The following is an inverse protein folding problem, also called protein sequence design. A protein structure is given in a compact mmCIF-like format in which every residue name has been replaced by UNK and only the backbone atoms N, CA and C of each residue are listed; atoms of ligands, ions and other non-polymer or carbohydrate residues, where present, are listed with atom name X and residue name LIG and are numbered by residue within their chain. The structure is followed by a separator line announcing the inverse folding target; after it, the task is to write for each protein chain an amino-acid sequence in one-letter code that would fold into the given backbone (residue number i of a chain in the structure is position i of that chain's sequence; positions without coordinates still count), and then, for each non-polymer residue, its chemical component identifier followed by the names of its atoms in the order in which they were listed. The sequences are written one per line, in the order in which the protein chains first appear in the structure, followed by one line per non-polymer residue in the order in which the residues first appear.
data_IF_531993286284
#
_entry.id   IF_531993286284
#
_cell.length_a   1.000
_cell.length_b   1.000
_cell.length_c   1.000
_cell.angle_alpha   90.00
_cell.angle_beta   90.00
_cell.angle_gamma   90.00
#
_symmetry.space_group_name_H-M   'P 1'
#
loop_
_entity.id
_entity.type
_entity.pdbx_description
1 polymer ?
#
# COMPACT_ATOMS: atom_id res chain seq x y z
N UNK A 1 21.93 -19.44 8.11
CA UNK A 1 22.24 -19.88 9.53
C UNK A 1 20.82 -20.16 9.57
N UNK A 2 20.48 -21.46 10.01
CA UNK A 2 19.45 -22.31 10.20
C UNK A 2 18.58 -22.02 10.91
N UNK A 3 16.99 -21.49 10.26
CA UNK A 3 15.85 -21.11 11.13
C UNK A 3 15.71 -22.45 11.81
N UNK A 4 15.81 -22.19 13.11
CA UNK A 4 15.38 -23.51 14.12
C UNK A 4 13.95 -23.75 13.94
N UNK A 5 13.98 -25.00 13.35
CA UNK A 5 12.53 -25.52 13.51
C UNK A 5 11.32 -24.89 14.28
N UNK A 6 11.16 -23.88 14.66
CA UNK A 6 9.76 -23.01 15.19
C UNK A 6 9.03 -23.70 14.74
N UNK A 7 8.07 -24.66 15.70
CA UNK A 7 6.70 -25.32 15.52
C UNK A 7 5.41 -24.04 14.76
N UNK A 8 5.73 -23.75 13.53
CA UNK A 8 4.92 -22.89 12.54
C UNK A 8 3.52 -23.03 13.20
N UNK A 9 2.81 -21.94 13.63
CA UNK A 9 1.74 -21.49 14.44
C UNK A 9 0.97 -21.81 13.30
N UNK A 10 -0.21 -22.54 13.28
CA UNK A 10 -1.12 -22.30 11.98
C UNK A 10 -2.43 -21.36 12.70
N UNK A 11 -2.20 -20.68 11.99
CA UNK A 11 -2.93 -19.27 12.44
C UNK A 11 -4.28 -18.91 11.47
N UNK A 12 -5.74 -18.86 11.78
CA UNK A 12 -6.94 -18.80 11.36
C UNK A 12 -6.80 -17.16 10.71
N UNK A 13 -7.16 -16.24 9.21
CA UNK A 13 -6.86 -15.61 8.72
C UNK A 13 -8.48 -15.15 8.21
N UNK A 14 -8.94 -14.38 8.05
CA UNK A 14 -9.47 -13.24 7.03
C UNK A 14 -8.75 -12.37 6.60
N UNK A 15 -8.98 -12.50 5.29
CA UNK A 15 -8.31 -11.94 4.23
C UNK A 15 -9.74 -10.55 3.45
N UNK A 16 -10.08 -9.26 4.10
CA UNK A 16 -11.11 -8.78 3.44
C UNK A 16 -10.94 -8.07 2.69
N UNK A 17 -11.52 -8.79 1.11
CA UNK A 17 -10.27 -8.16 0.08
C UNK A 17 -9.82 -8.73 -0.73
N UNK A 18 -10.56 -9.60 -1.78
CA UNK A 18 -9.77 -10.35 -2.61
C UNK A 18 -9.24 -9.70 -3.59
N UNK A 19 -8.78 -8.61 -4.23
CA UNK A 19 -7.98 -7.89 -5.01
C UNK A 19 -6.81 -8.53 -5.67
N UNK A 20 -6.12 -8.14 -6.08
CA UNK A 20 -4.48 -9.02 -6.69
C UNK A 20 -3.80 -8.98 -5.47
N UNK A 21 -3.39 -8.09 -4.24
CA UNK A 21 -2.81 -8.58 -3.01
C UNK A 21 -3.29 -9.54 -2.07
N UNK A 22 -4.46 -9.07 -2.43
CA UNK A 22 -4.95 -9.90 -1.14
C UNK A 22 -5.52 -11.45 -1.50
N UNK A 23 -5.64 -11.69 -2.78
CA UNK A 23 -5.33 -12.46 -3.12
C UNK A 23 -4.02 -13.13 -3.38
N UNK A 24 -2.75 -12.60 -3.73
CA UNK A 24 -1.62 -13.23 -3.40
C UNK A 24 -1.23 -13.87 -2.12
N UNK A 25 -1.85 -13.13 -1.10
CA UNK A 25 -1.47 -12.98 0.22
C UNK A 25 -2.14 -14.76 0.85
N UNK A 26 -3.72 -14.82 0.61
CA UNK A 26 -4.54 -16.01 0.62
C UNK A 26 -3.86 -16.87 -0.11
N UNK A 27 -3.06 -16.85 -0.77
CA UNK A 27 -2.40 -17.88 -1.76
C UNK A 27 -0.85 -18.34 -0.72
N UNK A 28 -0.16 -17.72 -0.56
CA UNK A 28 0.83 -18.11 -0.17
C UNK A 28 0.74 -18.14 1.16
N UNK A 29 -0.12 -17.71 2.19
CA UNK A 29 -0.33 -18.25 3.54
C UNK A 29 -1.39 -19.69 3.38
N UNK A 30 -2.30 -19.94 2.96
CA UNK A 30 -2.87 -21.04 2.77
C UNK A 30 -1.60 -22.04 2.19
N UNK A 31 -0.59 -22.00 1.38
CA UNK A 31 0.49 -22.84 1.32
C UNK A 31 1.64 -23.13 2.18
N UNK A 32 1.74 -21.79 3.24
CA UNK A 32 2.04 -22.03 4.40
C UNK A 32 1.29 -22.74 5.89
N UNK A 33 0.37 -23.56 5.41
CA UNK A 33 -0.86 -24.30 6.17
C UNK A 33 -1.22 -22.99 7.35
N UNK A 34 -1.64 -22.07 6.90
CA UNK A 34 -2.64 -21.55 7.68
C UNK A 34 -4.03 -21.55 7.03
N UNK A 35 -5.07 -21.41 8.35
CA UNK A 35 -6.53 -21.65 7.79
C UNK A 35 -6.66 -20.10 7.03
N UNK A 36 -7.09 -19.91 5.83
CA UNK A 36 -7.24 -18.68 4.76
C UNK A 36 -8.65 -18.81 4.65
N UNK A 37 -9.56 -17.30 5.29
CA UNK A 37 -10.76 -17.21 4.73
C UNK A 37 -11.26 -15.90 3.57
N UNK A 38 -11.55 -15.82 2.59
CA UNK A 38 -11.29 -14.41 1.94
C UNK A 38 -12.40 -13.96 2.03
N UNK A 39 -12.95 -12.74 2.22
CA UNK A 39 -14.26 -11.94 1.78
C UNK A 39 -14.31 -11.30 0.76
N UNK A 40 -14.88 -11.05 0.09
CA UNK A 40 -15.53 -10.24 -1.52
C UNK A 40 -16.76 -9.85 -1.76
N UNK A 41 -17.04 -8.37 -1.77
CA UNK A 41 -18.34 -8.10 -2.45
C UNK A 41 -18.36 -8.22 -3.81
N UNK A 42 -17.23 -8.97 -4.78
CA UNK A 42 -17.81 -9.42 -5.74
C UNK A 42 -18.01 -10.64 -6.23
N UNK A 43 -19.68 -11.17 -6.87
CA UNK A 43 -20.09 -12.01 -7.00
C UNK A 43 -19.08 -12.66 -8.20
N UNK A 44 -18.49 -11.74 -8.93
CA UNK A 44 -17.58 -12.21 -10.02
C UNK A 44 -16.19 -13.72 -9.48
N UNK A 45 -15.86 -12.49 -8.19
CA UNK A 45 -14.70 -13.37 -7.91
C UNK A 45 -14.91 -14.25 -6.80
N UNK A 46 -16.11 -14.29 -6.47
CA UNK A 46 -16.58 -14.91 -5.42
C UNK A 46 -16.84 -16.78 -6.35
N UNK A 47 -17.51 -16.58 -7.22
CA UNK A 47 -18.42 -17.96 -7.91
C UNK A 47 -16.94 -18.35 -8.81
N UNK A 48 -16.01 -17.11 -9.03
CA UNK A 48 -14.80 -17.96 -9.89
C UNK A 48 -14.17 -18.96 -8.66
N UNK A 49 -13.74 -18.76 -7.48
CA UNK A 49 -12.97 -18.97 -6.64
C UNK A 49 -13.86 -20.63 -6.59
N UNK A 50 -15.11 -19.94 -5.94
CA UNK A 50 -15.66 -21.46 -5.84
C UNK A 50 -15.82 -22.52 -6.94
N UNK A 51 -16.01 -22.29 -8.09
CA UNK A 51 -15.92 -22.96 -9.14
C UNK A 51 -14.73 -23.70 -9.98
N UNK A 52 -13.95 -23.01 -9.94
CA UNK A 52 -12.51 -23.38 -10.23
C UNK A 52 -11.63 -23.43 -8.99
N UNK A 53 -11.54 -22.68 -8.16
CA UNK A 53 -10.63 -22.57 -7.26
C UNK A 53 -9.31 -21.40 -7.62
N UNK A 54 -9.81 -20.58 -8.28
CA UNK A 54 -8.99 -19.43 -9.01
C UNK A 54 -9.48 -18.24 -8.90
N UNK A 55 -8.66 -16.92 -8.91
CA UNK A 55 -9.47 -15.81 -9.00
C UNK A 55 -9.12 -15.05 -9.95
N UNK A 56 -9.61 -15.80 -11.69
CA UNK A 56 -9.26 -15.30 -12.23
C UNK A 56 -9.40 -14.02 -12.78
N UNK A 57 -10.09 -12.95 -12.30
CA UNK A 57 -10.25 -11.62 -12.22
C UNK A 57 -8.86 -10.87 -12.27
N UNK A 58 -8.36 -11.42 -11.09
CA UNK A 58 -7.45 -10.72 -10.35
C UNK A 58 -5.81 -11.24 -10.37
N UNK A 59 -5.91 -12.42 -10.20
CA UNK A 59 -4.30 -13.48 -10.35
C UNK A 59 -5.09 -15.05 -11.16
N UNK A 60 -5.13 -14.59 -12.15
CA UNK A 60 -5.59 -16.03 -12.86
C UNK A 60 -3.90 -16.68 -13.04
N UNK A 61 -4.47 -18.23 -12.72
CA UNK A 61 -3.64 -19.34 -13.11
C UNK A 61 -2.70 -20.00 -11.74
N UNK A 62 -3.48 -18.96 -10.48
CA UNK A 62 -3.04 -19.25 -9.20
C UNK A 62 -3.94 -20.02 -8.63
N UNK A 63 -3.81 -21.32 -8.29
CA UNK A 63 -4.94 -22.05 -7.32
C UNK A 63 -4.89 -21.60 -6.24
N UNK A 64 -5.98 -21.84 -5.57
CA UNK A 64 -6.49 -21.35 -3.92
C UNK A 64 -7.06 -21.91 -2.86
N UNK A 65 -6.19 -22.57 -2.59
CA UNK A 65 -6.56 -23.42 -1.14
C UNK A 65 -7.08 -22.92 0.13
N UNK A 66 -8.56 -22.00 -0.03
CA UNK A 66 -8.99 -21.19 1.01
C UNK A 66 -10.68 -21.31 0.68
N UNK A 67 -10.66 -20.80 2.40
CA UNK A 67 -12.83 -20.80 2.18
C UNK A 67 -13.15 -19.34 1.53
N UNK A 68 -13.99 -19.18 0.71
CA UNK A 68 -14.21 -17.50 -0.12
C UNK A 68 -15.50 -17.70 1.20
N UNK A 69 -16.26 -16.18 1.50
CA UNK A 69 -17.19 -15.74 1.73
C UNK A 69 -17.70 -14.15 1.04
N UNK A 70 -19.11 -13.96 0.92
CA UNK A 70 -19.53 -12.78 0.76
C UNK A 70 -20.37 -11.96 2.49
N UNK A 71 -20.03 -13.11 3.35
CA UNK A 71 -20.56 -12.50 4.26
C UNK A 71 -19.34 -11.92 5.63
N UNK A 72 -19.27 -10.47 5.54
CA UNK A 72 -17.95 -10.26 6.73
C UNK A 72 -18.12 -10.86 7.58
N UNK A 73 -18.96 -10.85 8.43
CA UNK A 73 -19.53 -11.30 9.88
C UNK A 73 -18.64 -13.35 9.93
N UNK A 74 -19.24 -13.79 8.74
CA UNK A 74 -18.30 -15.45 9.12
C UNK A 74 -17.01 -15.00 8.81
N UNK A 75 -16.52 -14.49 7.94
CA UNK A 75 -15.06 -13.93 7.90
C UNK A 75 -14.30 -13.63 8.91
N UNK A 76 -14.72 -12.74 9.72
CA UNK A 76 -14.51 -12.46 10.89
C UNK A 76 -14.47 -13.55 12.22
N UNK A 77 -15.22 -14.09 12.18
CA UNK A 77 -15.69 -14.91 13.58
C UNK A 77 -14.89 -16.17 13.26
N UNK A 78 -14.50 -16.26 12.30
CA UNK A 78 -13.88 -17.67 11.67
C UNK A 78 -12.39 -17.19 12.00
N UNK A 79 -11.96 -16.82 12.65
CA UNK A 79 -10.12 -15.90 12.55
C UNK A 79 -10.30 -15.22 13.77
N UNK A 80 -8.56 -15.37 13.58
CA UNK A 80 -7.77 -14.66 14.81
C UNK A 80 -7.20 -13.27 14.30
N UNK A 81 -6.71 -13.29 13.32
CA UNK A 81 -6.33 -11.99 12.45
C UNK A 81 -7.12 -11.69 11.14
N UNK A 82 -7.56 -9.93 11.54
CA UNK A 82 -8.25 -9.67 10.36
C UNK A 82 -6.99 -9.12 9.44
N UNK A 83 -7.14 -9.10 8.10
CA UNK A 83 -5.94 -8.99 6.78
C UNK A 83 -6.98 -7.67 5.91
N UNK A 84 -6.84 -6.42 6.50
CA UNK A 84 -7.37 -5.04 5.48
C UNK A 84 -6.67 -5.11 4.07
N UNK A 85 -7.36 -5.74 3.03
CA UNK A 85 -6.65 -5.42 1.32
C UNK A 85 -7.55 -5.05 0.65
N UNK A 86 -7.80 -3.72 1.02
CA UNK A 86 -8.97 -2.61 0.52
C UNK A 86 -7.98 -1.74 -0.34
N UNK A 87 -8.84 -0.76 -0.93
CA UNK A 87 -8.52 0.38 -1.31
C UNK A 87 -8.25 1.36 -0.59
N UNK A 88 -7.55 2.94 -0.27
CA UNK A 88 -7.85 3.52 0.86
C UNK A 88 -9.83 4.38 0.89
N UNK A 89 -9.70 4.13 -0.15
CA UNK A 89 -11.06 5.43 -0.41
C UNK A 89 -12.43 4.06 0.49
N UNK A 90 -12.55 3.13 0.37
CA UNK A 90 -13.16 2.31 1.00
C UNK A 90 -12.37 1.77 2.67
N UNK A 91 -11.62 1.48 3.03
CA UNK A 91 -11.57 0.32 3.96
C UNK A 91 -12.29 1.25 5.41
N UNK A 92 -12.55 2.46 5.65
CA UNK A 92 -12.46 3.02 6.62
C UNK A 92 -14.18 2.67 6.71
N UNK A 93 -15.22 2.31 5.66
CA UNK A 93 -16.04 1.95 5.54
C UNK A 93 -16.90 0.71 6.18
N UNK A 94 -15.80 -0.25 5.61
CA UNK A 94 -16.04 -1.66 5.66
C UNK A 94 -15.13 -2.23 7.50
N UNK A 95 -14.29 -1.15 7.90
CA UNK A 95 -14.19 -0.99 8.82
C UNK A 95 -15.41 -0.95 9.94
N UNK A 96 -16.44 0.10 9.64
CA UNK A 96 -17.43 -0.03 10.22
C UNK A 96 -18.82 -1.21 10.34
N UNK A 97 -18.26 -1.86 9.19
CA UNK A 97 -19.02 -3.10 8.92
C UNK A 97 -18.59 -4.12 9.79
N UNK A 98 -16.91 -4.14 10.14
CA UNK A 98 -16.41 -5.06 10.86
C UNK A 98 -16.33 -5.05 12.18
N UNK A 99 -16.61 -4.02 12.99
CA UNK A 99 -16.71 -3.53 14.34
C UNK A 99 -17.43 -4.67 14.58
N UNK A 100 -18.65 -5.11 14.61
CA UNK A 100 -19.83 -5.58 15.05
C UNK A 100 -19.42 -6.98 15.27
N UNK A 101 -18.41 -7.45 14.75
CA UNK A 101 -17.88 -8.83 14.74
C UNK A 101 -16.52 -9.01 15.46
N UNK A 102 -15.74 -8.11 15.77
CA UNK A 102 -14.56 -7.74 16.65
C UNK A 102 -14.50 -8.41 17.55
N UNK A 103 -14.00 -9.31 17.91
CA UNK A 103 -13.39 -9.98 19.71
C UNK A 103 -11.99 -9.33 20.17
N UNK A 104 -11.60 -9.11 21.65
CA UNK A 104 -10.75 -8.18 21.80
C UNK A 104 -9.75 -8.93 21.86
N UNK A 105 -9.29 -9.92 21.08
CA UNK A 105 -8.16 -11.13 20.35
C UNK A 105 -8.09 -10.98 19.53
N UNK A 106 -8.86 -10.54 18.44
CA UNK A 106 -8.49 -10.00 17.16
C UNK A 106 -7.91 -9.22 16.75
N UNK A 107 -5.97 -8.81 16.37
CA UNK A 107 -5.27 -8.14 15.32
C UNK A 107 -5.90 -7.67 14.19
N UNK A 108 -6.27 -6.69 13.81
CA UNK A 108 -6.27 -6.07 12.34
C UNK A 108 -4.73 -5.71 12.00
N UNK A 109 -4.53 -6.11 10.44
CA UNK A 109 -3.58 -5.79 10.03
C UNK A 109 -3.73 -5.42 8.76
N UNK A 110 -3.51 -3.74 8.77
CA UNK A 110 -3.81 -3.33 7.70
C UNK A 110 -3.08 -3.16 6.25
N UNK A 111 -2.80 -3.18 5.20
CA UNK A 111 -2.11 -3.27 3.83
C UNK A 111 -2.73 -2.56 2.88
N UNK A 112 -2.85 -1.35 3.40
CA UNK A 112 -3.43 -0.13 2.55
C UNK A 112 -2.19 0.75 2.42
N UNK A 113 -1.90 1.68 1.31
CA UNK A 113 -0.96 2.26 0.68
C UNK A 113 -1.29 3.86 0.62
N UNK A 114 -2.12 4.14 1.20
CA UNK A 114 -2.90 5.58 0.72
C UNK A 114 -2.63 6.03 2.21
N UNK A 115 -3.57 7.53 2.33
CA UNK A 115 -4.11 8.65 3.67
C UNK A 115 -5.39 8.39 3.85
N UNK A 116 -6.05 8.43 5.02
CA UNK A 116 -6.85 8.72 5.78
C UNK A 116 -7.67 10.44 4.81
N UNK A 117 -9.08 9.87 4.63
CA UNK A 117 -9.83 11.34 4.57
C UNK A 117 -9.80 12.22 5.00
N UNK A 118 -9.46 13.89 4.86
CA UNK A 118 -9.45 14.58 5.94
C UNK A 118 -10.87 14.75 6.38
N UNK A 119 -11.86 14.44 6.64
CA UNK A 119 -12.94 14.52 7.16
C UNK A 119 -13.13 13.44 8.19
N UNK A 120 -12.08 12.55 8.46
CA UNK A 120 -12.07 11.35 9.02
C UNK A 120 -10.91 11.88 10.64
N UNK A 121 -10.43 13.33 10.63
CA UNK A 121 -10.12 13.59 11.24
C UNK A 121 -8.22 13.66 11.39
N UNK A 122 -7.88 13.62 12.68
CA UNK A 122 -6.26 13.13 12.91
C UNK A 122 -4.89 13.51 12.27
N UNK A 123 -3.94 12.59 11.91
CA UNK A 123 -2.68 12.53 11.40
C UNK A 123 -2.67 12.60 9.76
N UNK A 124 -4.05 11.75 9.33
CA UNK A 124 -4.08 11.36 8.09
C UNK A 124 -3.89 9.88 7.75
N UNK A 125 -3.29 9.38 8.81
CA UNK A 125 -3.26 7.97 8.94
C UNK A 125 -4.07 6.88 8.79
N UNK A 126 -4.28 5.99 8.01
CA UNK A 126 -5.46 5.41 7.71
C UNK A 126 -5.43 4.29 8.78
N UNK A 127 -3.84 3.98 9.87
CA UNK A 127 -4.23 2.89 10.98
C UNK A 127 -4.80 3.69 11.66
N UNK A 128 -4.29 5.20 12.36
CA UNK A 128 -4.83 5.83 13.21
C UNK A 128 -6.41 5.73 13.28
N UNK A 129 -7.20 6.34 12.10
CA UNK A 129 -8.39 6.09 11.55
C UNK A 129 -9.12 4.80 11.96
N UNK A 130 -8.69 3.94 11.85
CA UNK A 130 -8.99 2.09 11.79
C UNK A 130 -8.91 2.51 13.79
N UNK A 131 -8.17 2.77 14.26
CA UNK A 131 -8.27 2.47 15.98
C UNK A 131 -9.13 3.43 16.71
N UNK A 132 -9.37 4.76 16.03
CA UNK A 132 -10.23 5.69 16.19
C UNK A 132 -11.64 5.01 16.15
N UNK A 133 -11.97 4.43 15.13
CA UNK A 133 -13.14 3.87 14.89
C UNK A 133 -13.40 2.79 16.09
N UNK A 134 -12.57 2.00 15.67
CA UNK A 134 -12.33 0.63 17.54
C UNK A 134 -12.79 1.16 18.55
N UNK A 135 -12.02 2.40 18.86
CA UNK A 135 -12.03 2.95 20.19
C UNK A 135 -13.57 3.60 20.63
N UNK A 136 -14.07 3.81 19.43
CA UNK A 136 -15.22 4.49 19.33
C UNK A 136 -16.27 3.79 20.16
N UNK A 137 -16.24 2.72 19.33
CA UNK A 137 -16.96 1.32 19.48
C UNK A 137 -16.91 0.74 21.06
N UNK A 138 -15.80 0.99 21.71
CA UNK A 138 -15.35 0.42 22.75
C UNK A 138 -14.77 -0.84 23.43
N UNK A 139 -13.67 -0.72 22.13
CA UNK A 139 -13.02 -2.01 21.88
C UNK A 139 -11.68 -1.16 21.89
N UNK A 140 -10.46 -2.19 21.53
CA UNK A 140 -8.89 -2.07 21.94
C UNK A 140 -7.84 -2.93 21.33
N UNK A 141 -8.39 -3.46 20.02
CA UNK A 141 -7.97 -3.98 19.28
C UNK A 141 -6.38 -3.36 18.82
N UNK A 142 -5.45 -4.21 18.79
CA UNK A 142 -4.28 -3.94 17.91
C UNK A 142 -4.13 -3.40 16.63
N UNK A 143 -4.11 -2.70 16.13
CA UNK A 143 -3.68 -2.68 14.51
C UNK A 143 -2.28 -2.48 13.95
N UNK A 144 -1.83 -3.29 13.16
CA UNK A 144 -0.48 -3.06 12.64
C UNK A 144 -0.54 -3.02 11.43
N UNK A 145 0.60 -2.61 10.67
CA UNK A 145 0.50 -2.23 9.12
C UNK A 145 1.66 -2.67 8.71
N UNK A 146 1.24 -3.49 7.19
CA UNK A 146 2.07 -3.83 5.95
C UNK A 146 2.58 -3.27 5.01
N UNK A 147 4.24 -2.84 4.68
CA UNK A 147 4.25 -2.34 3.84
C UNK A 147 5.61 -2.90 3.38
N UNK A 148 6.00 -2.78 1.87
CA UNK A 148 7.17 -2.68 1.52
C UNK A 148 6.78 -3.42 -0.03
N UNK A 149 8.22 -3.70 -0.62
CA UNK A 149 8.54 -3.92 -1.69
C UNK A 149 7.25 -5.65 -2.31
N UNK A 150 6.08 -5.21 -2.49
CA UNK A 150 5.23 -6.14 -3.19
C UNK A 150 4.42 -6.07 -4.34
N UNK A 151 5.11 -6.66 -5.25
CA UNK A 151 4.04 -6.84 -6.77
C UNK A 151 3.58 -8.47 -6.12
N UNK A 152 2.43 -7.86 -6.44
CA UNK A 152 1.57 -9.10 -5.78
C UNK A 152 1.83 -10.53 -6.64
N UNK A 153 1.62 -10.64 -8.32
CA UNK A 153 1.93 -11.64 -9.06
C UNK A 153 3.32 -12.66 -8.45
N UNK A 154 4.64 -11.41 -8.18
CA UNK A 154 5.57 -12.12 -7.61
C UNK A 154 5.70 -12.62 -6.75
N UNK A 155 5.04 -12.11 -5.59
CA UNK A 155 4.87 -12.52 -4.11
C UNK A 155 4.11 -14.22 -4.44
N UNK A 156 2.76 -14.07 -4.94
CA UNK A 156 2.22 -15.25 -5.80
C UNK A 156 3.44 -16.58 -6.25
N UNK A 157 4.30 -16.64 -6.99
CA UNK A 157 5.00 -16.85 -7.37
C UNK A 157 6.42 -17.59 -6.36
N UNK A 158 6.37 -16.80 -5.55
CA UNK A 158 7.29 -17.26 -4.39
C UNK A 158 8.47 -16.78 -4.51
N UNK A 159 8.60 -15.11 -5.44
CA UNK A 159 10.10 -14.60 -5.61
C UNK A 159 9.90 -13.69 -4.12
N UNK A 160 11.10 -14.00 -3.48
CA UNK A 160 11.72 -13.76 -2.50
C UNK A 160 11.06 -12.37 -1.99
N UNK A 161 10.23 -11.71 -0.64
CA UNK A 161 9.73 -10.51 -0.92
C UNK A 161 10.23 -10.17 0.47
N UNK A 162 10.53 -9.06 0.67
CA UNK A 162 10.60 -8.58 2.15
C UNK A 162 9.52 -7.27 2.21
N UNK A 163 9.40 -7.58 3.62
CA UNK A 163 8.19 -6.45 3.67
C UNK A 163 8.41 -6.29 5.53
N UNK A 164 7.26 -4.86 5.91
CA UNK A 164 7.81 -4.28 7.16
C UNK A 164 6.43 -4.37 8.19
N UNK A 165 6.03 -5.08 9.01
CA UNK A 165 4.98 -5.36 9.99
C UNK A 165 5.07 -4.30 10.59
N UNK A 166 4.74 -3.37 11.15
CA UNK A 166 4.75 -2.07 11.76
C UNK A 166 3.81 -2.04 12.82
N UNK A 167 3.79 -1.21 13.98
CA UNK A 167 2.86 -0.99 14.94
C UNK A 167 3.03 -0.22 16.40
N UNK A 168 2.44 0.42 16.97
CA UNK A 168 2.44 0.89 18.49
C UNK A 168 3.14 -0.13 19.39
N UNK A 169 3.00 -1.32 19.33
CA UNK A 169 3.41 -2.38 20.41
C UNK A 169 4.03 -3.25 19.28
N UNK A 170 5.58 -3.03 19.78
CA UNK A 170 6.37 -3.89 19.03
C UNK A 170 6.28 -5.69 18.99
N UNK A 171 5.98 -5.69 20.17
CA UNK A 171 5.80 -6.76 20.37
C UNK A 171 4.20 -7.56 19.52
N UNK A 172 3.38 -6.97 19.49
CA UNK A 172 2.40 -7.40 18.65
C UNK A 172 2.93 -7.49 17.01
N UNK A 173 3.50 -6.62 16.52
CA UNK A 173 4.68 -6.55 15.29
C UNK A 173 5.31 -7.93 15.21
N UNK A 174 6.33 -7.78 16.03
CA UNK A 174 7.32 -9.51 16.29
C UNK A 174 6.28 -10.33 15.94
N UNK A 175 5.22 -10.76 16.88
CA UNK A 175 4.44 -11.66 17.00
C UNK A 175 3.69 -11.87 15.59
N UNK A 176 3.28 -10.97 14.92
CA UNK A 176 2.82 -11.36 13.22
C UNK A 176 3.42 -11.39 12.27
N UNK A 177 4.53 -10.88 12.17
CA UNK A 177 6.03 -11.15 11.40
C UNK A 177 6.49 -12.30 11.55
N UNK A 178 6.32 -13.17 12.98
CA UNK A 178 7.13 -14.37 12.98
C UNK A 178 6.17 -15.20 12.47
N UNK A 179 4.77 -15.40 12.61
CA UNK A 179 3.72 -16.12 11.92
C UNK A 179 3.20 -16.07 10.88
N UNK A 180 3.48 -14.68 10.25
CA UNK A 180 3.55 -14.51 9.20
C UNK A 180 4.11 -14.63 7.40
N UNK A 181 5.88 -14.78 8.37
CA UNK A 181 6.54 -14.75 7.58
C UNK A 181 6.59 -16.53 6.76
N UNK A 182 7.33 -16.78 5.30
CA UNK A 182 7.48 -17.52 4.93
C UNK A 182 8.32 -18.13 4.56
N UNK A 183 8.96 -18.78 3.56
CA UNK A 183 10.14 -19.26 2.99
C UNK A 183 10.35 -18.16 2.19
N UNK A 184 9.52 -17.36 1.06
CA UNK A 184 9.22 -16.12 0.32
C UNK A 184 9.29 -15.22 0.58
N UNK A 185 8.51 -14.61 1.82
CA UNK A 185 7.85 -13.85 2.55
C UNK A 185 8.66 -13.40 3.91
N UNK A 186 9.41 -12.56 4.03
CA UNK A 186 10.14 -12.13 5.13
C UNK A 186 9.84 -10.57 5.55
N UNK A 187 8.95 -11.36 6.71
CA UNK A 187 8.79 -10.34 7.54
C UNK A 187 9.50 -9.85 8.71
N UNK A 188 9.33 -7.62 8.40
CA UNK A 188 10.01 -7.35 9.85
C UNK A 188 9.47 -6.82 10.58
N UNK A 189 9.80 -6.68 11.74
CA UNK A 189 8.89 -6.10 12.65
C UNK A 189 9.31 -4.79 12.98
N UNK A 190 8.87 -3.72 13.33
CA UNK A 190 9.02 -2.27 13.36
C UNK A 190 8.38 -1.55 14.30
N UNK A 191 8.26 -1.04 14.89
CA UNK A 191 7.36 0.39 16.34
C UNK A 191 7.38 1.55 14.92
N UNK A 192 7.83 1.71 14.07
CA UNK A 192 7.16 3.22 13.17
C UNK A 192 6.36 2.68 12.31
N UNK A 193 4.51 2.84 12.75
CA UNK A 193 3.77 2.46 12.04
C UNK A 193 3.11 4.01 11.05
N UNK A 194 3.75 4.74 11.60
CA UNK A 194 3.76 6.24 11.08
C UNK A 194 4.69 6.18 9.79
N UNK A 195 5.92 6.14 9.70
CA UNK A 195 6.72 6.36 8.87
C UNK A 195 6.23 4.97 7.52
N UNK A 196 6.15 4.09 8.58
CA UNK A 196 5.62 2.50 7.49
C UNK A 196 4.34 3.52 6.30
N UNK A 197 3.52 4.30 6.53
CA UNK A 197 2.58 4.65 6.02
C UNK A 197 2.65 5.63 5.17
N UNK A 198 3.50 6.15 5.64
CA UNK A 198 3.73 7.70 5.00
C UNK A 198 4.81 7.49 4.20
N UNK A 199 5.84 6.66 3.96
CA UNK A 199 6.51 6.00 2.85
C UNK A 199 5.43 5.09 1.65
N UNK A 200 4.62 4.38 2.28
CA UNK A 200 3.70 4.35 2.02
C UNK A 200 2.93 4.16 0.80
N UNK A 201 2.43 5.63 1.24
CA UNK A 201 1.46 6.68 0.37
C UNK A 201 2.78 7.87 -0.48
N UNK A 202 3.87 8.13 0.16
CA UNK A 202 4.39 8.83 -0.40
C UNK A 202 5.34 8.33 -1.64
N UNK A 203 5.75 7.09 -1.87
CA UNK A 203 6.28 6.91 -2.83
C UNK A 203 5.13 6.71 -4.02
N UNK A 204 3.76 6.87 -3.94
CA UNK A 204 2.98 6.59 -5.00
C UNK A 204 3.32 8.04 -6.04
N UNK A 205 3.52 9.35 -5.16
CA UNK A 205 3.99 10.48 -6.19
C UNK A 205 5.08 10.45 -6.82
N UNK A 206 6.33 9.46 -6.51
CA UNK A 206 7.51 9.64 -7.17
C UNK A 206 7.39 8.43 -8.05
N UNK A 207 6.80 7.35 -7.67
CA UNK A 207 5.82 6.25 -9.10
C UNK A 207 5.87 6.90 -10.15
N UNK A 208 4.48 8.14 -9.87
CA UNK A 208 3.75 8.72 -10.75
C UNK A 208 4.46 9.65 -11.63
N UNK A 209 5.40 10.71 -10.86
CA UNK A 209 6.81 11.34 -11.58
C UNK A 209 7.53 10.54 -12.38
N UNK A 210 7.93 9.51 -12.04
CA UNK A 210 8.76 8.43 -12.98
C UNK A 210 7.90 7.95 -14.27
N UNK A 211 6.93 7.82 -13.99
CA UNK A 211 5.63 7.46 -15.31
C UNK A 211 5.84 8.63 -16.26
N UNK A 212 5.45 9.92 -15.72
CA UNK A 212 5.79 11.39 -16.94
C UNK A 212 7.00 11.53 -17.68
N UNK A 213 8.31 11.26 -17.05
CA UNK A 213 9.37 10.65 -17.57
C UNK A 213 9.46 9.38 -18.52
N UNK A 214 8.17 8.33 -18.28
CA UNK A 214 8.30 7.37 -19.49
C UNK A 214 7.69 7.58 -20.23
N UNK A 215 6.65 8.39 -20.36
CA UNK A 215 5.86 9.39 -21.38
C UNK A 215 6.74 10.69 -22.43
N UNK A 216 7.53 10.91 -21.78
CA UNK A 216 8.35 11.73 -22.52
C UNK A 216 10.09 11.55 -23.19
N UNK A 217 9.36 9.81 -23.53
CA UNK A 217 10.58 9.25 -23.83
C UNK A 217 11.05 9.60 -25.33
N UNK A 218 10.25 10.00 -26.32
CA UNK A 218 10.64 10.72 -27.43
C UNK A 218 11.17 12.00 -27.37
N UNK A 219 11.35 12.67 -26.34
CA UNK A 219 11.82 13.87 -26.42
C UNK A 219 13.20 14.31 -25.11
N UNK A 220 12.52 14.17 -23.97
CA UNK A 220 13.75 14.76 -22.82
C UNK A 220 13.70 13.81 -21.76
N UNK A 221 12.97 12.62 -21.71
CA UNK A 221 12.66 11.60 -21.09
C UNK A 221 13.65 10.01 -21.55
N UNK A 222 14.34 9.43 -20.07
CA UNK A 222 15.23 8.37 -20.21
C UNK A 222 15.47 8.19 -18.48
N UNK A 223 16.31 6.99 -18.59
CA UNK A 223 16.55 6.26 -17.27
C UNK A 223 17.53 7.42 -16.40
N UNK A 224 18.52 8.02 -16.81
CA UNK A 224 19.22 9.14 -16.11
C UNK A 224 18.21 10.07 -15.68
N UNK A 225 17.45 10.51 -16.16
CA UNK A 225 16.16 11.56 -15.74
C UNK A 225 15.72 10.90 -14.59
N UNK A 226 14.88 9.63 -14.68
CA UNK A 226 14.53 8.80 -13.78
C UNK A 226 14.74 8.33 -12.37
N UNK A 227 16.23 8.22 -12.75
CA UNK A 227 16.83 8.13 -11.69
C UNK A 227 17.51 9.21 -10.81
N UNK A 228 17.01 10.81 -11.01
CA UNK A 228 17.26 11.58 -10.70
C UNK A 228 15.85 11.77 -9.98
N UNK A 229 14.96 11.98 -10.63
CA UNK A 229 13.57 12.16 -9.63
C UNK A 229 13.47 11.26 -8.70
N UNK A 230 13.83 9.61 -8.51
CA UNK A 230 13.79 8.77 -7.83
C UNK A 230 14.42 9.59 -6.12
N UNK A 231 16.20 9.92 -7.18
CA UNK A 231 16.81 10.38 -5.90
C UNK A 231 16.44 11.93 -4.88
N UNK A 232 15.15 12.57 -6.00
CA UNK A 232 14.93 13.93 -5.62
C UNK A 232 13.36 13.86 -4.41
N UNK A 233 12.49 13.43 -5.17
CA UNK A 233 11.64 12.74 -4.26
C UNK A 233 11.64 11.90 -3.32
N UNK A 234 12.91 10.70 -3.23
CA UNK A 234 13.61 10.27 -2.28
C UNK A 234 13.82 11.47 -0.82
N UNK A 235 15.17 12.33 -1.22
CA UNK A 235 15.46 13.25 -0.53
C UNK A 235 14.39 14.42 -0.06
N UNK A 236 13.27 14.57 -0.42
CA UNK A 236 11.97 15.35 -0.14
C UNK A 236 11.26 14.71 0.94
N UNK A 237 10.93 13.19 0.57
CA UNK A 237 10.59 12.52 1.63
C UNK A 237 11.19 12.21 2.82
N UNK A 238 12.83 12.29 2.84
CA UNK A 238 13.56 12.50 3.82
C UNK A 238 13.27 13.57 4.89
N UNK A 239 13.10 14.82 3.90
CA UNK A 239 12.87 16.15 4.53
C UNK A 239 11.46 16.38 5.49
N UNK A 240 10.43 16.12 4.44
CA UNK A 240 8.90 16.07 4.94
C UNK A 240 8.38 14.81 6.06
N UNK A 241 8.63 13.72 5.68
CA UNK A 241 8.27 13.01 6.64
C UNK A 241 8.43 12.38 8.31
N UNK A 242 9.50 12.96 8.60
CA UNK A 242 9.97 12.92 9.78
C UNK A 242 9.05 13.98 10.67
N UNK A 243 9.11 15.17 10.08
CA UNK A 243 8.41 16.56 10.47
C UNK A 243 6.79 15.93 10.77
N UNK A 244 6.39 14.70 9.78
CA UNK A 244 4.96 14.56 10.27
C UNK A 244 4.84 12.81 11.02
N UNK A 245 6.15 12.66 11.99
CA UNK A 245 6.38 11.49 12.85
C UNK A 245 7.01 10.60 12.51
N UNK A 246 7.08 10.20 10.92
CA UNK A 246 8.41 8.93 10.81
C UNK A 246 9.70 9.12 11.64
N UNK A 247 10.09 7.74 11.42
CA UNK A 247 11.45 7.89 12.04
C UNK A 247 12.70 8.01 10.41
N UNK A 248 13.58 8.52 10.32
CA UNK A 248 14.33 8.74 9.50
C UNK A 248 14.98 7.63 8.90
N UNK A 249 14.86 6.48 9.82
CA UNK A 249 16.05 5.39 9.24
C UNK A 249 14.48 4.33 8.34
N UNK A 250 13.23 4.75 8.83
CA UNK A 250 12.45 3.96 7.76
C UNK A 250 12.33 3.86 6.53
N UNK A 251 12.45 5.32 6.16
CA UNK A 251 12.88 5.69 4.64
C UNK A 251 13.99 4.71 3.89
N UNK A 252 14.83 4.42 4.64
CA UNK A 252 16.37 3.48 4.20
C UNK A 252 16.02 1.61 4.19
N UNK A 253 15.03 1.79 5.11
CA UNK A 253 14.39 0.33 4.52
C UNK A 253 13.48 0.02 3.73
N UNK A 254 12.69 -1.49 3.18
CA UNK A 254 11.79 -1.86 2.86
C UNK A 254 10.23 -1.18 2.57
N UNK A 255 9.78 -0.43 3.69
CA UNK A 255 8.97 0.24 3.56
C UNK A 255 8.81 2.28 3.03
N UNK A 256 10.61 2.39 2.96
CA UNK A 256 10.83 3.48 1.94
C UNK A 256 11.26 3.18 0.56
N UNK A 257 12.80 2.96 0.97
CA UNK A 257 13.43 3.47 -0.70
C UNK A 257 13.32 1.73 -1.08
N UNK A 258 13.00 0.63 -0.61
CA UNK A 258 12.63 -0.48 -1.23
C UNK A 258 11.11 -0.62 -1.77
N UNK A 259 10.19 -0.14 -1.38
CA UNK A 259 9.19 0.08 -2.35
C UNK A 259 8.92 1.19 -3.22
N UNK A 260 9.50 2.02 -2.80
CA UNK A 260 9.41 3.33 -3.67
C UNK A 260 10.32 3.09 -5.20
N UNK A 261 11.85 2.21 -5.04
CA UNK A 261 12.34 2.15 -6.33
C UNK A 261 11.36 0.81 -6.95
N UNK A 262 10.76 -0.34 -6.31
CA UNK A 262 9.93 -1.07 -7.31
C UNK A 262 8.57 -0.76 -7.68
N UNK A 263 7.86 0.21 -7.17
CA UNK A 263 6.61 0.88 -7.72
C UNK A 263 7.19 1.99 -8.51
N UNK A 264 8.12 2.67 -8.59
CA UNK A 264 8.47 3.53 -10.03
C UNK A 264 9.17 2.54 -10.77
N UNK A 265 9.80 1.55 -10.76
CA UNK A 265 10.51 0.78 -11.99
C UNK A 265 9.43 -0.29 -12.59
N UNK A 266 8.75 -1.03 -12.09
CA UNK A 266 7.19 -1.64 -12.37
C UNK A 266 6.74 -1.00 -13.27
N UNK A 267 6.26 -2.04 -14.60
CA UNK A 267 5.48 -1.56 -15.59
C UNK A 267 4.00 -2.16 -15.28
N UNK A 268 4.02 -2.34 -13.99
CA UNK A 268 2.42 -3.45 -13.51
C UNK A 268 1.92 -2.00 -12.23
N UNK A 269 2.95 -0.55 -12.07
CA UNK A 269 2.88 0.37 -11.25
C UNK A 269 1.53 0.96 -11.89
N UNK A 270 0.38 1.56 -11.55
CA UNK A 270 -0.90 1.94 -11.65
C UNK A 270 -0.48 3.72 -11.59
N UNK A 271 0.14 4.02 -10.41
CA UNK A 271 0.49 5.36 -10.35
C UNK A 271 1.89 5.58 -11.60
N UNK A 272 2.35 4.88 -12.07
CA UNK A 272 3.49 5.15 -13.03
C UNK A 272 2.61 5.12 -14.01
N UNK A 273 2.09 3.91 -14.84
CA UNK A 273 0.81 4.12 -15.97
C UNK A 273 0.17 5.21 -15.90
N UNK A 274 -0.50 5.84 -15.04
CA UNK A 274 -0.96 7.60 -15.10
C UNK A 274 -0.11 8.54 -15.52
N UNK A 275 1.30 8.41 -14.58
CA UNK A 275 2.16 9.47 -14.77
C UNK A 275 2.42 9.27 -16.59
N UNK A 276 2.52 8.21 -17.60
CA UNK A 276 2.97 7.85 -18.63
C UNK A 276 1.93 8.92 -19.38
N UNK A 277 0.70 7.87 -19.11
CA UNK A 277 -0.29 9.35 -20.03
C UNK A 277 -0.12 10.65 -19.74
N UNK A 278 0.40 11.14 -18.66
CA UNK A 278 0.15 12.60 -18.53
C UNK A 278 1.47 12.93 -18.92
N UNK A 279 2.58 12.44 -19.16
CA UNK A 279 3.92 12.34 -19.78
C UNK A 279 3.60 12.61 -21.55
N UNK A 280 2.65 12.12 -21.91
CA UNK A 280 2.44 12.03 -23.46
C UNK A 280 1.18 12.94 -23.75
N UNK A 281 0.92 14.40 -22.76
CA UNK A 281 0.34 15.24 -22.97
C UNK A 281 -1.25 15.37 -22.47
N UNK A 282 -1.93 13.85 -22.41
CA UNK A 282 -3.16 13.13 -21.97
C UNK A 282 -3.64 14.49 -20.52
N UNK A 283 -4.68 15.05 -20.59
CA UNK A 283 -5.46 15.31 -19.43
C UNK A 283 -5.53 14.38 -18.03
N UNK A 284 -5.10 14.86 -16.59
CA UNK A 284 -5.40 14.49 -15.36
C UNK A 284 -7.12 13.56 -16.05
N UNK A 285 -7.91 13.95 -16.30
CA UNK A 285 -9.13 13.70 -16.41
C UNK A 285 -9.76 12.53 -17.60
N UNK A 286 -9.08 12.88 -18.69
CA UNK A 286 -8.83 11.69 -19.54
C UNK A 286 -8.05 10.83 -19.09
N UNK A 287 -6.92 10.94 -18.62
CA UNK A 287 -6.40 9.53 -17.81
C UNK A 287 -6.69 8.54 -17.12
N UNK A 288 -7.72 9.44 -16.34
CA UNK A 288 -8.22 8.55 -14.91
C UNK A 288 -9.30 7.65 -15.74
N UNK A 289 -10.55 8.63 -16.93
CA UNK A 289 -11.56 7.69 -17.37
C UNK A 289 -10.74 7.03 -18.11
N UNK A 290 -9.77 7.20 -18.95
CA UNK A 290 -8.91 5.61 -19.47
C UNK A 290 -9.00 4.35 -18.76
N UNK A 291 -8.18 4.43 -17.65
CA UNK A 291 -7.70 3.58 -16.85
C UNK A 291 -8.97 3.50 -15.90
N UNK A 292 -9.94 3.26 -15.79
CA UNK A 292 -11.06 2.97 -14.99
C UNK A 292 -10.71 2.79 -13.17
N UNK A 293 -9.71 3.67 -12.52
CA UNK A 293 -9.37 3.28 -11.32
C UNK A 293 -8.66 4.40 -10.68
N UNK A 294 -9.05 4.33 -9.56
CA UNK A 294 -8.46 5.57 -8.43
C UNK A 294 -7.00 5.23 -8.29
N UNK A 295 -6.44 6.41 -8.13
CA UNK A 295 -4.69 6.95 -8.54
C UNK A 295 -4.53 7.22 -6.95
N UNK A 296 -3.91 6.49 -6.44
CA UNK A 296 -3.65 6.72 -5.10
C UNK A 296 -2.23 7.98 -5.08
N UNK A 297 -1.47 8.20 -5.83
CA UNK A 297 -0.85 9.25 -6.40
C UNK A 297 -1.10 10.19 -5.91
N UNK A 298 -2.76 10.44 -7.12
CA UNK A 298 -3.03 11.88 -6.96
C UNK A 298 -3.23 12.53 -6.12
N UNK A 299 -4.30 11.79 -5.58
CA UNK A 299 -4.45 12.00 -3.98
C UNK A 299 -3.45 12.28 -2.69
N UNK A 300 -2.64 11.23 -2.67
CA UNK A 300 -1.11 11.48 -2.15
C UNK A 300 -0.30 13.05 -2.63
N UNK A 301 -0.21 13.44 -3.67
CA UNK A 301 0.53 14.63 -3.99
C UNK A 301 -0.25 15.76 -3.30
N UNK A 302 -1.40 15.97 -3.34
CA UNK A 302 -2.31 17.30 -2.87
C UNK A 302 -2.29 17.02 -1.16
N UNK A 303 -2.72 16.01 -0.31
CA UNK A 303 -2.97 15.85 0.65
C UNK A 303 -1.19 16.10 1.53
N UNK A 304 0.10 15.77 0.74
CA UNK A 304 1.19 16.14 1.57
C UNK A 304 1.73 17.52 1.00
N UNK A 305 1.27 18.44 0.29
CA UNK A 305 1.58 19.40 0.12
C UNK A 305 0.77 20.16 0.92
N UNK A 306 -0.37 19.97 1.02
CA UNK A 306 -1.17 20.47 2.11
C UNK A 306 -0.57 20.60 3.79
N UNK A 307 -0.07 19.31 3.82
CA UNK A 307 0.60 19.16 5.20
C UNK A 307 2.17 19.72 5.62
N UNK A 308 2.70 19.66 4.39
CA UNK A 308 3.66 20.23 4.17
C UNK A 308 3.60 22.00 4.54
N UNK A 309 2.34 22.98 3.57
CA UNK A 309 2.71 24.31 3.87
C UNK A 309 2.23 23.95 5.07
N UNK A 310 1.55 23.17 6.07
CA UNK A 310 1.33 23.38 7.34
C UNK A 310 2.20 23.37 8.58
N UNK A 311 3.33 22.84 8.10
CA UNK A 311 4.52 22.34 8.61
C UNK A 311 5.70 23.53 8.33
N UNK A 312 5.38 24.32 7.60
CA UNK A 312 6.66 25.05 6.97
C UNK A 312 7.86 24.17 6.35
N UNK A 313 7.41 23.33 5.44
CA UNK A 313 8.32 22.23 4.72
C UNK A 313 8.07 22.87 3.30
N UNK A 314 9.35 23.50 2.38
CA UNK A 314 9.12 23.19 1.09
C UNK A 314 9.31 22.07 -0.09
N UNK A 315 8.29 21.50 -0.23
CA UNK A 315 8.55 20.65 -1.07
C UNK A 315 8.14 20.68 -2.60
N UNK A 316 8.94 21.37 -3.29
CA UNK A 316 9.13 21.85 -4.68
C UNK A 316 8.53 20.64 -5.66
N UNK A 317 9.68 19.26 -5.40
CA UNK A 317 9.06 17.93 -6.50
C UNK A 317 7.74 18.03 -6.06
N UNK A 318 6.87 17.82 -5.15
CA UNK A 318 5.62 17.65 -5.01
C UNK A 318 4.62 18.74 -5.54
N UNK A 319 5.18 19.50 -5.19
CA UNK A 319 4.66 21.54 -5.96
C UNK A 319 4.76 20.97 -7.38
N UNK A 320 5.45 20.80 -8.12
CA UNK A 320 5.54 20.12 -9.33
C UNK A 320 4.69 19.42 -10.16
N UNK A 321 4.83 18.11 -9.26
CA UNK A 321 3.64 17.30 -9.81
C UNK A 321 2.65 17.72 -9.43
N UNK A 322 1.71 18.68 -8.56
CA UNK A 322 0.43 18.89 -8.27
C UNK A 322 0.24 20.08 -9.32
N UNK A 323 1.42 21.15 -9.99
CA UNK A 323 0.85 21.96 -10.82
C UNK A 323 1.11 21.29 -12.04
N UNK A 324 1.91 19.77 -12.25
CA UNK A 324 1.26 19.38 -13.78
C UNK A 324 0.00 18.31 -13.38
N UNK A 325 -0.43 17.92 -12.63
CA UNK A 325 -2.00 17.25 -12.31
C UNK A 325 -2.93 18.56 -11.94
N UNK A 326 -3.08 19.64 -12.34
CA UNK A 326 -3.93 20.58 -11.77
C UNK A 326 -3.34 21.74 -13.53
N UNK A 327 -3.10 20.72 -14.43
CA UNK A 327 -3.30 21.53 -15.89
C UNK A 327 -2.02 23.14 -15.73
N UNK A 328 -1.42 23.30 -14.52
CA UNK A 328 -0.75 24.42 -14.97
C UNK A 328 0.36 24.89 -15.45
N UNK A 329 1.29 23.63 -15.71
CA UNK A 329 2.80 23.46 -16.35
C UNK A 329 2.77 22.59 -16.94
N UNK A 330 4.00 22.19 -17.75
CA UNK A 330 3.48 21.08 -18.84
C UNK A 330 4.32 20.09 -18.32
N UNK A 331 4.06 18.82 -18.84
CA UNK A 331 4.67 17.66 -18.39
C UNK A 331 6.73 17.68 -18.16
N UNK A 332 7.11 18.36 -19.54
CA UNK A 332 8.29 18.57 -19.60
C UNK A 332 8.85 19.69 -18.60
N UNK A 333 7.87 20.82 -18.43
CA UNK A 333 8.14 21.67 -17.80
C UNK A 333 8.49 21.08 -16.09
N UNK A 334 7.41 20.10 -15.64
CA UNK A 334 7.14 19.18 -14.56
C UNK A 334 8.57 18.82 -13.91
N UNK A 335 8.87 17.89 -14.87
CA UNK A 335 10.42 17.28 -14.62
C UNK A 335 11.59 17.93 -14.67
N UNK A 336 11.50 19.52 -15.12
CA UNK A 336 12.69 19.75 -15.13
C UNK A 336 12.85 20.78 -14.07
N UNK A 337 12.22 21.62 -13.49
CA UNK A 337 11.07 21.61 -12.32
C UNK A 337 12.20 20.71 -10.94
N UNK A 338 11.45 19.80 -11.16
CA UNK A 338 11.90 18.41 -10.24
C UNK A 338 13.15 18.45 -9.77
N UNK A 339 13.67 18.17 -11.33
CA UNK A 339 15.11 17.77 -11.38
C UNK A 339 16.19 19.00 -10.94
N UNK A 340 16.24 19.77 -10.92
CA UNK A 340 16.70 21.35 -10.34
C UNK A 340 16.37 21.12 -8.90
N UNK A 341 15.17 21.34 -8.25
CA UNK A 341 15.03 20.99 -7.07
C UNK A 341 16.00 20.52 -5.32
N UNK A 342 17.12 19.56 -7.03
CA UNK A 342 18.49 19.07 -5.72
C UNK A 342 18.81 20.41 -5.24
N UNK A 343 19.50 21.33 -5.95
CA UNK A 343 19.97 22.50 -5.86
C UNK A 343 19.67 23.53 -4.63
#
# INVERSE_FOLDING_TARGET
MLRLEATRYMSKIAILGLGNWGTALAHCWANDSHKVIGWTVEEEVYGSIMETGENTKYLPGMKLDIDVTMNIGEAIEASELIVLSLPSGVILSVVDEMIPHLRPSHVVLDLAKGLAPPEEGGSGLISEAIEAKIANAGLSNSVVVLTGPTIAPEVARGVITTAMVAGHDISVATRIADRLSTDSIVLVPSEDSVGCELWGAFKNTVALSCGVVDGLRDSIGGDNLKAALITVGFAEGQRLLPMMGARPETGFGPAGLGDLYVTSASPRSRNRTLGEKLGTGISLEEALEEMHMVAEGVRAARMFTERAASLGCDVPFIDSLCALLDGTISAEECVRTMAESLL
#
